data_IF_378706606605
#
_entry.id   IF_378706606605
#
_cell.length_a   1.000
_cell.length_b   1.000
_cell.length_c   1.000
_cell.angle_alpha   90.00
_cell.angle_beta   90.00
_cell.angle_gamma   90.00
#
_symmetry.space_group_name_H-M   'P 1'
#
loop_
_entity.id
_entity.type
_entity.pdbx_description
1 polymer ?
#
# COMPACT_ATOMS: atom_id res chain seq x y z
N UNK A 1 -8.76 -20.49 -1.29
CA UNK A 1 -8.16 -19.22 -0.53
C UNK A 1 -7.99 -18.30 -2.31
N UNK A 2 -7.56 -18.83 -3.46
CA UNK A 2 -7.78 -17.85 -4.47
C UNK A 2 -9.58 -17.17 -5.00
N UNK A 3 -10.27 -18.33 -4.51
CA UNK A 3 -11.55 -18.04 -5.07
C UNK A 3 -12.42 -17.19 -3.77
N UNK A 4 -12.15 -17.36 -2.91
CA UNK A 4 -12.97 -16.79 -1.92
C UNK A 4 -12.44 -14.86 -1.63
N UNK A 5 -10.98 -14.70 -1.84
CA UNK A 5 -10.16 -13.68 -1.94
C UNK A 5 -11.05 -12.66 -3.42
N UNK A 6 -11.22 -13.62 -4.11
CA UNK A 6 -11.78 -12.87 -5.26
C UNK A 6 -13.34 -12.76 -5.42
N UNK A 7 -13.88 -13.52 -4.92
CA UNK A 7 -15.30 -13.24 -4.62
C UNK A 7 -15.88 -12.32 -3.67
N UNK A 8 -15.09 -12.21 -2.60
CA UNK A 8 -15.36 -10.90 -1.89
C UNK A 8 -14.79 -9.58 -2.55
N UNK A 9 -13.81 -9.52 -3.26
CA UNK A 9 -13.30 -8.37 -4.28
C UNK A 9 -14.34 -8.00 -5.19
N UNK A 10 -15.27 -8.97 -5.83
CA UNK A 10 -16.11 -8.52 -7.03
C UNK A 10 -17.56 -8.19 -6.04
N UNK A 11 -17.70 -9.17 -4.74
CA UNK A 11 -18.62 -8.95 -3.74
C UNK A 11 -19.36 -7.43 -2.95
N UNK A 12 -18.05 -7.07 -2.50
CA UNK A 12 -18.11 -5.68 -2.21
C UNK A 12 -16.72 -4.69 -2.50
N UNK A 13 -16.66 -4.47 -3.75
CA UNK A 13 -15.48 -4.02 -4.56
C UNK A 13 -15.77 -2.10 -4.02
N UNK A 14 -16.71 -1.54 -3.59
CA UNK A 14 -16.10 -0.16 -2.94
C UNK A 14 -15.30 -0.43 -1.21
N UNK A 15 -15.84 -1.58 -0.43
CA UNK A 15 -15.69 -1.57 0.91
C UNK A 15 -14.44 -2.21 0.48
N UNK A 16 -14.04 -3.47 -0.04
CA UNK A 16 -12.91 -3.75 -0.19
C UNK A 16 -11.36 -2.80 -0.23
N UNK A 17 -12.01 -2.02 -1.89
CA UNK A 17 -11.49 -1.04 -2.00
C UNK A 17 -11.03 0.58 -1.11
N UNK A 18 -11.99 0.32 -0.03
CA UNK A 18 -11.67 1.38 0.58
C UNK A 18 -10.43 1.22 1.52
N UNK A 19 -10.73 -0.17 1.60
CA UNK A 19 -9.62 -0.85 3.08
C UNK A 19 -8.50 -0.92 2.45
N UNK A 20 -8.28 -0.86 1.37
CA UNK A 20 -6.98 -1.00 0.26
C UNK A 20 -6.39 0.38 0.65
N UNK A 21 -7.25 1.48 0.40
CA UNK A 21 -7.21 2.74 0.45
C UNK A 21 -6.13 2.83 1.87
N UNK A 22 -7.50 2.60 3.01
CA UNK A 22 -6.58 3.07 4.04
C UNK A 22 -5.63 2.72 4.39
N UNK A 23 -5.27 1.53 4.24
CA UNK A 23 -4.29 0.59 4.50
C UNK A 23 -2.63 1.16 4.14
N UNK A 24 -2.74 1.58 2.58
CA UNK A 24 -2.10 2.06 1.21
C UNK A 24 -1.89 3.91 2.34
N UNK A 25 -2.68 4.42 2.50
CA UNK A 25 -2.23 5.74 3.08
C UNK A 25 -1.69 5.68 4.23
N UNK A 26 -2.60 4.91 5.68
CA UNK A 26 -1.79 4.48 6.79
C UNK A 26 -0.58 4.19 6.87
N UNK A 27 0.18 3.13 5.64
CA UNK A 27 1.50 3.01 5.48
C UNK A 27 2.48 3.54 5.17
N UNK A 28 1.67 4.51 4.60
CA UNK A 28 2.76 6.34 3.45
C UNK A 28 3.04 7.23 4.57
N UNK A 29 1.54 7.39 5.34
CA UNK A 29 1.95 7.76 6.52
C UNK A 29 2.64 7.44 7.70
N UNK A 30 2.99 6.26 8.00
CA UNK A 30 3.61 5.43 9.03
C UNK A 30 5.13 5.49 8.58
N UNK A 31 5.61 5.18 7.14
CA UNK A 31 6.38 5.24 6.43
C UNK A 31 7.42 6.52 6.61
N UNK A 32 6.35 8.09 6.46
CA UNK A 32 6.70 9.24 6.53
C UNK A 32 7.41 9.67 8.08
N UNK A 33 6.60 9.26 8.44
CA UNK A 33 6.52 9.07 10.02
C UNK A 33 7.92 8.90 10.59
N UNK A 34 8.32 7.55 9.79
CA UNK A 34 9.63 6.45 10.48
C UNK A 34 10.91 7.30 9.67
N UNK A 35 10.64 7.64 8.48
CA UNK A 35 11.91 8.16 7.02
C UNK A 35 12.66 9.38 8.21
N UNK A 36 11.43 10.49 8.49
CA UNK A 36 11.61 11.68 9.38
C UNK A 36 12.51 11.30 10.84
N UNK A 37 12.10 10.47 11.60
CA UNK A 37 12.85 9.84 12.55
C UNK A 37 14.40 9.73 12.21
N UNK A 38 14.04 8.81 11.11
CA UNK A 38 15.54 7.72 10.64
C UNK A 38 16.14 8.64 9.60
N UNK A 39 16.88 9.60 9.96
CA UNK A 39 17.72 10.67 9.37
C UNK A 39 18.69 10.01 9.16
N UNK A 40 18.46 9.54 7.92
CA UNK A 40 20.01 8.57 6.94
C UNK A 40 21.02 8.61 7.84
N UNK A 41 21.34 7.92 8.94
CA UNK A 41 22.97 7.57 9.44
C UNK A 41 23.81 6.31 8.55
N UNK A 42 23.44 5.36 7.98
CA UNK A 42 23.67 4.63 6.97
C UNK A 42 23.04 4.24 5.47
N UNK A 43 23.85 5.10 5.07
CA UNK A 43 23.01 4.38 3.33
C UNK A 43 24.67 3.62 3.03
N UNK A 44 23.77 2.02 3.04
CA UNK A 44 23.86 1.00 2.70
C UNK A 44 22.56 0.98 0.91
N UNK A 45 23.30 0.50 -0.04
CA UNK A 45 22.51 0.31 -1.37
C UNK A 45 21.83 -1.23 -0.99
N UNK A 46 21.51 -1.40 -0.46
CA UNK A 46 20.19 -2.83 0.20
C UNK A 46 19.10 -1.86 0.70
N UNK A 47 19.58 -0.73 1.71
CA UNK A 47 18.50 0.40 2.06
C UNK A 47 17.62 1.16 1.26
N UNK A 48 18.35 1.66 0.46
CA UNK A 48 17.70 2.17 -1.29
C UNK A 48 16.89 1.30 -1.57
N UNK A 49 17.24 0.10 -2.23
CA UNK A 49 16.47 -0.92 -2.76
C UNK A 49 15.45 -0.90 -2.24
N UNK A 50 15.30 -1.90 -0.84
CA UNK A 50 14.27 -1.69 0.44
C UNK A 50 13.11 -0.38 0.46
N UNK A 51 13.83 0.81 0.93
CA UNK A 51 12.78 1.52 0.54
C UNK A 51 12.13 2.35 -0.48
N UNK A 52 12.83 1.83 -1.66
CA UNK A 52 11.86 2.50 -3.39
C UNK A 52 11.03 1.17 -3.26
N UNK A 53 11.09 -0.45 -3.16
CA UNK A 53 10.33 -1.37 -3.05
C UNK A 53 9.17 -1.18 -2.05
N UNK A 54 9.53 -1.04 -0.64
CA UNK A 54 8.26 -0.40 -0.21
C UNK A 54 7.25 0.60 -0.42
N UNK A 55 7.92 1.94 -0.75
CA UNK A 55 6.73 2.73 -1.42
C UNK A 55 6.26 2.22 -3.06
N UNK A 56 7.03 1.62 -3.69
CA UNK A 56 5.83 1.33 -4.67
C UNK A 56 4.77 0.55 -4.40
N UNK A 57 5.10 -0.66 -3.49
CA UNK A 57 3.96 -1.79 -2.62
C UNK A 57 3.02 -0.60 -2.12
N UNK A 58 3.21 0.86 -1.00
CA UNK A 58 2.16 1.27 -0.64
C UNK A 58 0.92 1.75 -1.83
N UNK A 59 1.91 2.46 -2.65
CA UNK A 59 1.43 3.12 -4.25
C UNK A 59 0.17 2.35 -5.26
N UNK A 60 0.93 1.13 -4.86
CA UNK A 60 0.30 0.21 -5.52
C UNK A 60 -1.02 -0.61 -4.85
N UNK A 61 -0.91 -0.67 -3.62
CA UNK A 61 -2.31 -0.46 -2.58
C UNK A 61 -3.08 0.53 -2.73
N UNK A 62 -2.81 1.86 -2.86
CA UNK A 62 -3.41 3.03 -3.27
C UNK A 62 -4.03 2.94 -4.85
N UNK A 63 -3.59 2.32 -5.49
CA UNK A 63 -3.96 2.10 -7.05
C UNK A 63 -5.02 1.41 -7.39
N UNK A 64 -4.78 0.24 -6.53
CA UNK A 64 -5.71 -1.14 -6.49
C UNK A 64 -6.89 -0.69 -5.81
N UNK A 65 -6.87 -0.02 -4.63
CA UNK A 65 -7.94 0.33 -4.04
C UNK A 65 -8.73 1.31 -4.88
N UNK A 66 -8.21 2.68 -4.94
CA UNK A 66 -8.97 3.35 -6.41
C UNK A 66 -9.50 2.71 -7.44
N UNK A 67 -9.05 1.65 -7.85
CA UNK A 67 -9.37 0.70 -9.33
C UNK A 67 -10.95 0.30 -8.92
N UNK A 68 -10.44 -0.59 -7.83
CA UNK A 68 -11.88 -1.53 -7.32
C UNK A 68 -12.83 -0.73 -6.51
N UNK A 69 -12.57 0.62 -5.99
CA UNK A 69 -13.76 1.92 -5.89
C UNK A 69 -14.53 2.37 -7.40
N UNK A 70 -13.99 2.36 -8.33
CA UNK A 70 -14.44 2.53 -9.52
C UNK A 70 -14.60 1.83 -10.22
N UNK A 71 -14.45 0.40 -10.12
CA UNK A 71 -14.69 -0.78 -10.74
C UNK A 71 -16.02 -0.82 -10.49
N UNK A 72 -17.11 -0.49 -10.87
CA UNK A 72 -18.52 -0.72 -11.18
C UNK A 72 -18.84 -2.50 -10.92
#
# INVERSE_FOLDING_TARGET
MKEILTEYLTEYPFYVGSLFLILGVSYLIYKIAKNESFKMKDYSAAGWSGLINSWVFALLLVIIGITLIFQK
#
